data_IF_637732161335
#
_entry.id   IF_637732161335
#
_cell.length_a   1.000
_cell.length_b   1.000
_cell.length_c   1.000
_cell.angle_alpha   90.00
_cell.angle_beta   90.00
_cell.angle_gamma   90.00
#
_symmetry.space_group_name_H-M   'P 1'
#
loop_
_entity.id
_entity.type
_entity.pdbx_description
1 polymer ?
#
# COMPACT_ATOMS: atom_id res chain seq x y z
N UNK A 1 -3.87 -0.91 -9.76
CA UNK A 1 -2.60 -0.44 -8.81
C UNK A 1 -2.52 -1.82 -8.15
N UNK A 2 -3.01 -3.01 -7.64
CA UNK A 2 -2.74 -3.77 -6.53
C UNK A 2 -1.47 -4.59 -6.91
N UNK A 3 -0.94 -5.01 -8.33
CA UNK A 3 0.11 -5.70 -8.23
C UNK A 3 1.02 -4.63 -8.85
N UNK A 4 1.13 -3.72 -8.66
CA UNK A 4 2.64 -2.65 -8.44
C UNK A 4 3.04 -2.36 -7.04
N UNK A 5 1.80 -2.24 -6.01
CA UNK A 5 2.24 -2.43 -4.65
C UNK A 5 3.14 -3.84 -4.27
N UNK A 6 2.31 -4.84 -4.77
CA UNK A 6 2.46 -6.16 -3.83
C UNK A 6 4.24 -6.60 -4.83
N UNK A 7 4.47 -6.25 -6.51
CA UNK A 7 5.71 -5.81 -6.86
C UNK A 7 6.97 -5.35 -6.08
N UNK A 8 6.74 -4.23 -5.64
CA UNK A 8 7.17 -3.10 -4.51
C UNK A 8 7.44 -3.74 -3.13
N UNK A 9 6.23 -4.56 -2.62
CA UNK A 9 6.54 -4.80 -1.27
C UNK A 9 7.45 -5.96 -1.11
N UNK A 10 7.56 -6.96 -2.31
CA UNK A 10 8.42 -8.05 -2.59
C UNK A 10 9.99 -7.32 -2.70
N UNK A 11 9.96 -6.82 -3.75
CA UNK A 11 11.42 -5.86 -3.65
C UNK A 11 11.98 -5.70 -2.72
N UNK A 12 11.23 -4.60 -1.28
CA UNK A 12 12.10 -4.43 -0.38
C UNK A 12 12.09 -5.72 0.54
N UNK A 13 11.18 -6.62 0.73
CA UNK A 13 11.40 -8.11 1.35
C UNK A 13 12.84 -9.03 0.70
N UNK A 14 13.06 -8.58 -1.04
CA UNK A 14 14.10 -9.12 -0.85
C UNK A 14 15.48 -8.44 -0.58
N UNK A 15 15.53 -7.29 -0.59
CA UNK A 15 16.73 -6.32 0.35
C UNK A 15 16.71 -6.45 1.84
N UNK A 16 15.76 -7.28 2.42
CA UNK A 16 15.91 -7.63 3.89
C UNK A 16 15.53 -6.55 4.54
N UNK A 17 14.33 -5.82 3.74
CA UNK A 17 13.53 -4.94 4.66
C UNK A 17 12.25 -5.11 5.93
N UNK A 18 11.85 -4.36 6.43
CA UNK A 18 10.81 -4.86 6.95
C UNK A 18 9.43 -3.96 6.20
N UNK A 19 8.61 -4.58 5.65
CA UNK A 19 7.20 -4.30 5.01
C UNK A 19 6.17 -4.09 5.85
N UNK A 20 5.44 -3.43 5.76
CA UNK A 20 3.97 -2.94 6.43
C UNK A 20 3.28 -2.87 4.88
N UNK A 21 2.15 -3.67 5.09
CA UNK A 21 0.96 -3.38 4.05
C UNK A 21 -0.39 -3.39 4.35
N UNK A 22 -1.17 -2.41 4.15
CA UNK A 22 -2.12 -1.52 4.78
C UNK A 22 -3.11 -1.90 3.35
N UNK A 23 -4.49 -2.63 3.59
CA UNK A 23 -5.49 -2.77 2.71
C UNK A 23 -6.55 -2.32 3.33
N UNK A 24 -7.34 -1.38 2.44
CA UNK A 24 -8.69 -0.84 2.68
C UNK A 24 -10.07 -1.96 2.48
N UNK A 25 -10.34 -2.38 3.54
CA UNK A 25 -11.55 -3.72 3.59
C UNK A 25 -12.62 -3.07 2.98
N UNK A 26 -13.22 -2.18 3.94
CA UNK A 26 -14.48 -1.41 3.47
C UNK A 26 -14.42 -0.14 3.64
N UNK A 27 -15.16 0.79 2.81
CA UNK A 27 -15.24 2.02 2.75
C UNK A 27 -17.12 2.85 3.36
N UNK A 28 -17.34 3.63 4.10
CA UNK A 28 -18.42 4.42 4.10
C UNK A 28 -18.57 5.77 3.98
N UNK A 29 -19.79 6.14 3.93
CA UNK A 29 -19.84 7.65 3.14
C UNK A 29 -19.10 8.27 1.67
N UNK A 30 -18.52 8.95 1.10
CA UNK A 30 -18.67 9.77 0.39
C UNK A 30 -17.30 9.07 -0.58
N UNK A 31 -16.84 7.75 -0.27
CA UNK A 31 -15.67 7.35 -0.84
C UNK A 31 -16.00 6.03 -1.64
N UNK A 32 -16.32 6.41 -2.91
CA UNK A 32 -16.19 5.41 -3.95
C UNK A 32 -15.25 4.57 -4.62
N UNK A 33 -15.48 3.29 -4.81
CA UNK A 33 -14.29 2.61 -5.39
C UNK A 33 -12.54 2.69 -4.94
N UNK A 34 -12.77 2.86 -3.37
CA UNK A 34 -11.45 2.56 -2.71
C UNK A 34 -11.27 1.23 -1.80
N UNK A 35 -12.63 0.48 -1.70
CA UNK A 35 -12.52 -0.96 -1.29
C UNK A 35 -11.51 -1.93 -2.21
N UNK A 36 -10.25 -2.53 -1.58
CA UNK A 36 -9.00 -2.96 -2.07
C UNK A 36 -7.78 -1.92 -2.38
N UNK A 37 -8.19 -0.79 -2.48
CA UNK A 37 -6.99 0.14 -2.20
C UNK A 37 -5.94 -0.26 -0.89
N UNK A 38 -4.48 -0.56 -1.57
CA UNK A 38 -3.54 -0.94 -0.52
C UNK A 38 -2.16 -0.10 -0.98
N UNK A 39 -1.67 0.46 0.44
CA UNK A 39 -0.37 1.32 0.54
C UNK A 39 0.94 0.35 0.89
N UNK A 40 1.73 0.21 0.39
CA UNK A 40 2.96 -0.55 1.17
C UNK A 40 4.43 0.25 2.07
N UNK A 41 4.61 0.15 2.91
CA UNK A 41 5.88 0.82 3.90
C UNK A 41 6.93 0.35 3.81
N UNK A 42 8.01 0.53 4.17
CA UNK A 42 9.01 0.45 4.68
C UNK A 42 10.26 0.38 5.83
N UNK A 43 10.59 -0.18 6.18
CA UNK A 43 11.79 0.44 7.17
C UNK A 43 12.69 -0.77 6.91
N UNK A 44 14.02 0.10 7.31
CA UNK A 44 14.14 1.14 7.41
C UNK A 44 14.23 1.89 5.96
N UNK A 45 14.04 3.39 6.02
CA UNK A 45 14.24 3.90 4.27
C UNK A 45 12.59 4.85 4.51
N UNK A 46 11.80 4.61 4.99
CA UNK A 46 10.62 5.35 5.15
C UNK A 46 9.98 5.62 3.93
N UNK A 47 9.91 4.74 3.00
CA UNK A 47 9.61 4.92 1.47
C UNK A 47 8.52 4.63 1.40
N UNK A 48 7.12 4.90 0.65
CA UNK A 48 5.81 3.99 0.31
C UNK A 48 5.64 3.71 -0.99
N UNK A 49 4.73 2.70 -1.31
CA UNK A 49 3.90 2.70 -2.77
C UNK A 49 2.34 2.49 -2.61
N UNK A 50 1.38 2.80 -3.34
CA UNK A 50 -0.05 2.93 -3.28
C UNK A 50 -0.20 3.93 -2.27
N UNK A 51 -1.94 3.80 -2.40
CA UNK A 51 -2.20 4.81 -1.53
C UNK A 51 -3.95 4.52 -0.49
N UNK A 52 -4.55 4.73 0.33
CA UNK A 52 -5.49 3.95 1.18
C UNK A 52 -6.68 5.18 1.37
N UNK A 53 -6.18 6.52 0.54
CA UNK A 53 -6.84 7.89 1.33
C UNK A 53 -7.10 8.55 -0.17
N UNK A 54 -7.34 9.71 -0.44
CA UNK A 54 -7.99 10.68 -1.44
C UNK A 54 -6.68 11.92 -1.08
N UNK A 55 -5.56 12.24 -2.21
CA UNK A 55 -4.57 13.02 -2.08
C UNK A 55 -3.90 12.07 -3.39
N UNK A 56 -4.14 11.94 -4.37
CA UNK A 56 -4.25 11.79 -5.35
C UNK A 56 -5.23 12.33 -6.57
#
# INVERSE_FOLDING_TARGET
MTARVLQWALSQLNGQRRVVLATVLNTSGSVPGKTGARLAMTYPGFSWEGTVGGAG
#
